data_IF_499210276708
#
_entry.id   IF_499210276708
#
_cell.length_a   1.000
_cell.length_b   1.000
_cell.length_c   1.000
_cell.angle_alpha   90.00
_cell.angle_beta   90.00
_cell.angle_gamma   90.00
#
_symmetry.space_group_name_H-M   'P 1'
#
loop_
_entity.id
_entity.type
_entity.pdbx_description
1 polymer ?
#
# COMPACT_ATOMS: atom_id res chain seq x y z
N UNK A 1 -8.44 13.31 22.20
CA UNK A 1 -8.86 13.33 20.54
C UNK A 1 -10.15 13.85 20.52
N UNK A 2 -10.34 15.14 19.16
CA UNK A 2 -11.78 15.07 18.56
C UNK A 2 -11.37 14.93 16.99
N UNK A 3 -12.49 14.59 15.72
CA UNK A 3 -11.92 15.21 14.72
C UNK A 3 -13.04 15.67 14.05
N UNK A 4 -12.92 16.74 13.14
CA UNK A 4 -13.46 17.51 12.57
C UNK A 4 -13.36 17.65 10.96
N UNK A 5 -15.02 17.85 10.69
CA UNK A 5 -15.11 18.32 8.89
C UNK A 5 -14.38 20.11 9.02
N UNK A 6 -13.03 20.24 7.87
CA UNK A 6 -13.17 21.24 7.74
C UNK A 6 -13.41 21.78 6.17
N UNK A 7 -14.33 22.95 6.14
CA UNK A 7 -14.63 23.05 4.83
C UNK A 7 -13.60 23.70 4.02
N UNK A 8 -13.27 23.54 2.57
CA UNK A 8 -11.89 24.51 2.23
C UNK A 8 -12.69 24.88 1.15
N UNK A 9 -12.20 26.37 1.19
CA UNK A 9 -11.10 27.45 1.62
C UNK A 9 -11.30 27.62 2.77
N UNK A 10 -10.41 27.92 3.79
CA UNK A 10 -10.55 28.29 5.02
C UNK A 10 -9.35 28.96 5.87
N UNK A 11 -9.80 30.37 6.20
CA UNK A 11 -8.32 31.29 6.13
C UNK A 11 -7.74 30.76 7.27
N UNK A 12 -7.68 30.13 8.34
CA UNK A 12 -6.87 29.22 8.98
C UNK A 12 -6.45 28.12 9.04
N UNK A 13 -6.15 27.63 7.46
CA UNK A 13 -5.88 26.12 7.07
C UNK A 13 -5.19 26.77 5.57
N UNK A 14 -3.53 27.15 5.77
CA UNK A 14 -2.72 27.45 5.06
C UNK A 14 -1.63 26.03 4.68
N UNK A 15 -1.74 26.04 3.16
CA UNK A 15 -0.82 25.03 2.62
C UNK A 15 0.79 26.08 2.50
N UNK A 16 1.95 25.58 3.21
CA UNK A 16 2.81 26.00 3.00
C UNK A 16 3.54 25.58 1.72
N UNK A 17 4.12 24.12 1.56
CA UNK A 17 4.23 23.65 0.46
C UNK A 17 3.88 22.35 0.16
N UNK A 18 4.09 21.97 -1.24
CA UNK A 18 3.77 20.82 -1.44
C UNK A 18 5.07 19.97 -1.04
N UNK A 19 5.26 18.50 -0.86
CA UNK A 19 6.37 18.00 -0.73
C UNK A 19 6.10 16.94 -1.50
N UNK A 20 7.81 16.87 -2.57
CA UNK A 20 8.34 15.62 -2.93
C UNK A 20 8.20 14.28 -2.93
N UNK A 21 7.81 13.43 -3.49
CA UNK A 21 7.67 11.68 -2.83
C UNK A 21 8.67 11.17 -3.49
N UNK A 22 9.03 9.74 -3.52
CA UNK A 22 9.06 8.74 -4.30
C UNK A 22 8.34 8.45 -5.26
N UNK A 23 6.57 8.60 -4.96
CA UNK A 23 5.62 8.54 -6.43
C UNK A 23 5.91 9.68 -7.26
N UNK A 24 5.52 8.95 -8.47
CA UNK A 24 5.92 10.36 -9.41
C UNK A 24 4.37 11.21 -9.29
N UNK A 25 4.58 12.50 -9.50
CA UNK A 25 3.35 13.15 -9.40
C UNK A 25 2.84 13.09 -10.93
N UNK A 26 1.67 12.73 -10.51
CA UNK A 26 0.56 13.37 -12.00
C UNK A 26 0.29 14.21 -12.26
N UNK A 27 0.24 14.90 -13.63
CA UNK A 27 -0.77 15.83 -13.84
C UNK A 27 -1.68 16.46 -13.03
N UNK A 28 -2.53 15.94 -12.86
CA UNK A 28 -3.85 15.88 -12.44
C UNK A 28 -3.20 15.76 -10.87
N UNK A 29 -2.36 15.21 -10.06
CA UNK A 29 -2.37 15.25 -8.76
C UNK A 29 -1.50 16.81 -8.66
N UNK A 30 -0.62 17.45 -9.41
CA UNK A 30 -0.56 18.58 -9.12
C UNK A 30 -1.37 19.45 -9.52
N UNK A 31 -2.57 19.29 -10.28
CA UNK A 31 -3.64 20.46 -10.47
C UNK A 31 -4.84 20.81 -9.11
N UNK A 32 -4.04 18.80 -8.82
CA UNK A 32 -5.12 18.80 -6.96
C UNK A 32 -4.45 19.19 -6.17
N UNK A 33 -3.40 19.99 -6.52
CA UNK A 33 -2.65 20.15 -4.84
C UNK A 33 -1.66 19.28 -4.48
N UNK A 34 -1.19 18.45 -5.47
CA UNK A 34 0.05 17.45 -4.93
C UNK A 34 -0.51 16.47 -3.97
N UNK A 35 0.07 15.31 -3.70
CA UNK A 35 0.20 14.20 -2.78
C UNK A 35 -0.40 14.24 -1.18
N UNK A 36 0.87 14.90 -1.07
CA UNK A 36 1.43 15.47 0.49
C UNK A 36 1.67 16.96 0.63
N UNK A 37 1.40 17.69 1.53
CA UNK A 37 1.60 18.93 1.82
C UNK A 37 2.14 19.28 3.79
N UNK A 38 2.81 20.18 3.25
CA UNK A 38 3.27 21.41 4.56
C UNK A 38 1.83 22.06 5.06
N UNK A 39 1.18 21.52 6.13
CA UNK A 39 -0.06 22.72 6.49
C UNK A 39 0.34 23.40 7.34
N UNK A 40 0.27 24.29 8.06
CA UNK A 40 -0.50 25.34 8.89
C UNK A 40 -1.40 25.72 9.42
N UNK A 41 -1.86 25.64 10.46
CA UNK A 41 -3.22 25.59 11.13
C UNK A 41 -3.20 26.70 12.09
N UNK A 42 -3.82 28.11 11.95
CA UNK A 42 -3.62 29.00 12.94
C UNK A 42 -5.18 29.74 12.72
N UNK A 43 -5.68 29.99 14.33
CA UNK A 43 -6.95 30.24 14.34
C UNK A 43 -7.81 29.68 13.35
N UNK A 44 -7.47 28.16 12.89
CA UNK A 44 -8.85 27.81 12.63
C UNK A 44 -10.05 27.55 13.35
N UNK A 45 -11.13 28.02 12.48
CA UNK A 45 -12.88 28.15 13.09
C UNK A 45 -13.63 27.47 12.45
N UNK A 46 -14.67 26.35 13.12
CA UNK A 46 -15.11 25.50 12.89
C UNK A 46 -16.40 25.20 13.05
N UNK A 47 -17.41 25.38 12.66
CA UNK A 47 -18.55 24.81 13.62
C UNK A 47 -18.91 23.82 14.61
N UNK A 48 -19.33 23.62 15.51
CA UNK A 48 -19.48 22.74 16.22
C UNK A 48 -20.17 21.65 16.21
N UNK A 49 -21.18 21.33 15.23
CA UNK A 49 -21.71 20.59 14.39
C UNK A 49 -20.86 19.49 13.52
N UNK A 50 -19.32 20.34 13.17
CA UNK A 50 -18.84 19.48 11.87
C UNK A 50 -17.88 18.47 13.05
N UNK A 51 -18.36 18.73 14.41
CA UNK A 51 -17.14 17.29 15.05
C UNK A 51 -18.09 15.37 14.72
N UNK A 52 -17.19 14.99 13.92
CA UNK A 52 -16.88 13.76 13.89
C UNK A 52 -17.42 12.70 14.91
N UNK A 53 -18.13 12.11 14.83
CA UNK A 53 -18.34 11.06 15.88
C UNK A 53 -18.83 11.80 17.09
N UNK A 54 -18.59 12.89 17.67
CA UNK A 54 -18.51 13.29 18.97
C UNK A 54 -17.09 13.85 19.44
N UNK A 55 -17.53 14.77 20.60
CA UNK A 55 -16.19 14.95 21.53
C UNK A 55 -15.71 13.93 22.28
N UNK A 56 -14.09 13.92 22.25
CA UNK A 56 -13.21 12.99 22.44
C UNK A 56 -13.27 11.47 21.72
N UNK A 57 -14.33 11.42 20.60
CA UNK A 57 -13.87 9.91 19.89
C UNK A 57 -13.21 9.99 18.55
N UNK A 58 -12.23 11.16 18.06
CA UNK A 58 -11.09 11.73 17.19
C UNK A 58 -10.45 10.15 16.65
N UNK A 59 -9.88 9.35 17.61
CA UNK A 59 -9.10 8.38 17.79
C UNK A 59 -9.90 7.36 17.53
N UNK A 60 -11.04 7.15 18.00
CA UNK A 60 -11.80 5.85 17.54
C UNK A 60 -12.32 5.93 16.42
N UNK A 61 -12.56 6.78 15.80
CA UNK A 61 -12.95 7.32 14.66
C UNK A 61 -12.20 7.05 13.70
N UNK A 62 -10.28 7.72 13.92
CA UNK A 62 -9.51 7.72 13.05
C UNK A 62 -9.22 5.79 12.81
N UNK A 63 -9.05 4.96 13.67
CA UNK A 63 -8.66 3.50 13.70
C UNK A 63 -9.79 2.75 13.02
N UNK A 64 -11.59 3.08 13.14
CA UNK A 64 -12.63 2.58 12.76
C UNK A 64 -12.14 2.59 10.91
N UNK A 65 -11.91 3.79 10.63
CA UNK A 65 -11.42 4.11 9.02
C UNK A 65 -10.29 3.73 8.47
N UNK A 66 -9.03 3.36 9.09
CA UNK A 66 -7.66 3.01 8.79
C UNK A 66 -8.31 1.22 9.11
N UNK A 67 -8.90 1.08 9.83
CA UNK A 67 -9.34 -0.96 9.66
C UNK A 67 -9.34 -1.20 8.02
N UNK A 68 -10.58 -0.34 7.63
CA UNK A 68 -10.91 -0.49 6.12
C UNK A 68 -10.10 -0.02 5.01
N UNK A 69 -9.32 1.19 5.34
CA UNK A 69 -8.04 1.81 4.54
C UNK A 69 -7.16 0.50 4.39
N UNK A 70 -6.57 -0.59 5.71
CA UNK A 70 -5.44 -1.38 5.70
C UNK A 70 -6.21 -2.23 4.70
N UNK A 71 -7.29 -3.03 4.90
CA UNK A 71 -7.75 -3.72 3.93
C UNK A 71 -8.12 -3.60 2.50
N UNK A 72 -8.77 -2.28 2.33
CA UNK A 72 -8.63 -1.75 0.52
C UNK A 72 -6.58 -1.72 0.17
N UNK A 73 -6.20 -1.08 0.96
CA UNK A 73 -4.87 -1.46 0.47
C UNK A 73 -4.11 -2.82 0.46
N UNK A 74 -4.25 -3.85 1.10
CA UNK A 74 -4.15 -4.65 0.84
C UNK A 74 -4.83 -5.74 -0.46
N UNK A 75 -5.67 -5.61 -1.03
CA UNK A 75 -6.12 -5.91 -1.67
C UNK A 75 -5.54 -5.01 -3.26
N UNK A 76 -5.52 -4.05 -2.88
CA UNK A 76 -4.65 -3.62 -4.05
C UNK A 76 -3.19 -4.17 -4.05
N UNK A 77 -2.38 -4.34 -2.95
CA UNK A 77 -1.24 -4.74 -3.29
C UNK A 77 -1.42 -6.43 -4.29
N UNK A 78 -2.25 -7.20 -3.48
CA UNK A 78 -2.44 -8.50 -3.96
C UNK A 78 -2.71 -8.57 -5.72
N UNK A 79 -3.71 -7.57 -5.98
CA UNK A 79 -3.59 -7.20 -6.93
C UNK A 79 -2.76 -6.59 -8.33
N UNK A 80 -2.21 -5.81 -7.83
CA UNK A 80 -0.45 -5.56 -8.10
C UNK A 80 0.52 -6.31 -8.21
N UNK A 81 1.12 -7.30 -7.11
CA UNK A 81 1.59 -7.92 -7.42
C UNK A 81 0.88 -9.00 -8.21
N UNK A 82 0.07 -9.93 -8.47
CA UNK A 82 -0.77 -10.85 -9.64
C UNK A 82 -0.38 -10.18 -10.71
N UNK A 83 -0.40 -8.85 -10.88
CA UNK A 83 -0.29 -8.25 -12.22
C UNK A 83 1.51 -8.25 -12.85
N UNK A 84 2.34 -8.18 -11.88
CA UNK A 84 3.39 -8.35 -12.43
C UNK A 84 4.16 -9.26 -12.11
N UNK A 85 3.65 -10.63 -11.84
CA UNK A 85 3.48 -11.60 -11.94
C UNK A 85 3.27 -12.18 -13.15
N UNK A 86 2.04 -11.99 -13.91
CA UNK A 86 1.63 -12.33 -15.11
C UNK A 86 2.95 -11.20 -16.50
N UNK A 87 2.95 -10.19 -15.95
CA UNK A 87 4.31 -9.50 -16.77
C UNK A 87 5.65 -10.31 -16.83
N UNK A 88 5.89 -10.71 -15.66
CA UNK A 88 6.96 -11.56 -15.67
C UNK A 88 6.69 -12.77 -16.40
N UNK A 89 5.72 -13.59 -16.15
CA UNK A 89 5.72 -14.81 -16.89
C UNK A 89 5.41 -14.59 -18.27
N UNK A 90 4.97 -13.98 -18.59
CA UNK A 90 4.75 -13.58 -20.36
C UNK A 90 6.23 -12.94 -20.78
N UNK A 91 6.62 -12.19 -19.90
CA UNK A 91 8.31 -12.09 -20.51
C UNK A 91 9.54 -12.94 -20.30
N UNK A 92 9.60 -13.99 -19.50
CA UNK A 92 10.28 -14.77 -19.29
C UNK A 92 9.93 -16.06 -20.63
N UNK A 93 8.64 -16.49 -21.29
CA UNK A 93 8.59 -17.14 -22.05
C UNK A 93 8.44 -16.50 -23.59
N UNK A 94 9.43 -15.34 -23.75
CA UNK A 94 9.02 -14.61 -24.76
C UNK A 94 10.46 -14.17 -25.28
N UNK A 95 11.73 -14.17 -23.37
CA UNK A 95 12.80 -13.76 -23.83
C UNK A 95 13.36 -14.84 -24.19
N UNK A 96 14.18 -14.95 -24.96
CA UNK A 96 15.94 -15.68 -25.33
C UNK A 96 17.21 -15.16 -24.49
N UNK A 97 17.84 -15.58 -23.63
CA UNK A 97 19.55 -15.27 -23.22
C UNK A 97 20.46 -16.60 -23.47
N UNK A 98 21.63 -16.31 -24.48
CA UNK A 98 22.62 -17.28 -24.23
C UNK A 98 22.30 -19.09 -24.61
N UNK A 99 21.09 -18.42 -25.63
CA UNK A 99 20.98 -20.27 -26.23
C UNK A 99 19.50 -20.36 -25.71
N UNK A 100 18.68 -20.24 -24.71
CA UNK A 100 18.02 -20.90 -24.18
C UNK A 100 17.09 -19.43 -23.59
N UNK A 101 15.25 -19.87 -23.42
CA UNK A 101 14.01 -18.73 -23.12
C UNK A 101 14.72 -18.89 -21.43
N UNK A 102 14.26 -17.34 -21.09
CA UNK A 102 14.52 -17.24 -19.66
C UNK A 102 14.04 -18.42 -19.05
N UNK A 103 12.06 -19.08 -19.19
CA UNK A 103 11.29 -19.79 -18.68
C UNK A 103 11.93 -21.07 -18.81
N UNK A 104 12.89 -21.01 -19.36
CA UNK A 104 13.59 -23.08 -19.04
C UNK A 104 14.98 -23.16 -18.19
N UNK A 105 15.31 -21.57 -17.80
CA UNK A 105 16.14 -21.82 -16.48
C UNK A 105 15.32 -22.14 -15.26
N UNK A 106 15.97 -22.81 -14.33
CA UNK A 106 15.35 -23.63 -13.29
C UNK A 106 15.39 -22.09 -12.18
N UNK A 107 16.59 -21.58 -12.09
CA UNK A 107 16.24 -20.39 -11.10
C UNK A 107 15.34 -19.81 -11.48
N UNK A 108 14.45 -19.34 -12.20
CA UNK A 108 13.63 -18.26 -13.24
C UNK A 108 12.25 -19.24 -12.62
N UNK A 109 12.17 -20.40 -12.64
CA UNK A 109 11.28 -20.52 -12.28
C UNK A 109 10.54 -20.83 -11.15
N UNK A 110 12.11 -20.98 -9.96
CA UNK A 110 11.79 -20.61 -8.66
C UNK A 110 11.34 -19.42 -7.73
N UNK A 111 11.80 -18.42 -8.80
CA UNK A 111 11.49 -16.81 -8.84
C UNK A 111 9.61 -16.92 -9.15
N UNK A 112 9.17 -17.26 -9.54
CA UNK A 112 7.74 -17.29 -10.26
C UNK A 112 7.22 -18.43 -9.05
N UNK A 113 7.95 -19.44 -8.70
CA UNK A 113 7.04 -20.17 -7.79
C UNK A 113 6.73 -19.70 -6.53
N UNK A 114 7.73 -19.24 -5.89
CA UNK A 114 8.22 -18.22 -4.77
C UNK A 114 6.89 -16.96 -5.01
N UNK A 115 7.19 -16.03 -6.14
CA UNK A 115 5.74 -14.99 -6.02
C UNK A 115 4.28 -15.73 -5.81
N UNK A 116 4.29 -16.48 -6.88
CA UNK A 116 2.99 -17.42 -6.87
C UNK A 116 2.51 -17.85 -5.03
N UNK A 117 3.59 -18.25 -4.30
CA UNK A 117 2.92 -18.92 -3.38
C UNK A 117 2.63 -17.74 -2.55
N UNK A 118 3.51 -16.55 -1.76
CA UNK A 118 3.27 -15.22 -1.69
C UNK A 118 2.14 -14.97 -1.53
N UNK A 119 1.67 -14.15 -3.14
CA UNK A 119 0.31 -13.56 -3.50
C UNK A 119 -0.74 -15.10 -3.32
N UNK A 120 -0.65 -16.55 -2.99
CA UNK A 120 -1.51 -17.31 -2.64
C UNK A 120 -1.94 -16.88 -1.05
N UNK A 121 -0.60 -16.81 -0.17
CA UNK A 121 -0.71 -17.16 1.47
C UNK A 121 -1.38 -15.47 0.97
N UNK A 122 -1.20 -14.58 0.56
CA UNK A 122 -2.05 -13.00 0.77
C UNK A 122 -2.92 -12.89 0.51
N UNK A 123 -4.07 -13.90 -0.29
CA UNK A 123 -5.12 -13.87 -0.59
C UNK A 123 -5.71 -14.35 0.21
N UNK A 124 -5.57 -15.38 0.91
CA UNK A 124 -5.82 -16.44 2.21
C UNK A 124 -6.13 -15.28 3.40
N UNK A 125 -4.80 -14.51 3.56
CA UNK A 125 -5.19 -13.91 4.92
C UNK A 125 -6.32 -12.89 4.20
N UNK A 126 -6.54 -11.98 3.29
CA UNK A 126 -7.46 -11.12 3.08
C UNK A 126 -8.65 -11.80 3.18
N UNK A 127 -9.00 -12.69 2.58
CA UNK A 127 -10.21 -13.49 2.81
C UNK A 127 -10.63 -13.88 3.71
N UNK A 128 -9.32 -14.45 5.08
CA UNK A 128 -10.23 -14.18 6.32
C UNK A 128 -10.53 -13.11 7.34
N UNK A 129 -9.64 -12.27 6.88
CA UNK A 129 -9.91 -10.95 7.17
C UNK A 129 -11.31 -10.42 6.85
N UNK A 130 -11.87 -10.48 5.64
CA UNK A 130 -12.83 -10.31 4.91
C UNK A 130 -14.12 -10.87 5.57
N UNK A 131 -14.13 -12.15 5.81
CA UNK A 131 -14.81 -13.01 6.59
C UNK A 131 -14.95 -12.55 8.10
N UNK A 132 -14.16 -12.41 9.02
CA UNK A 132 -13.87 -11.78 10.33
C UNK A 132 -15.10 -10.61 10.43
N UNK A 133 -14.50 -9.29 8.90
CA UNK A 133 -15.12 -8.22 8.85
C UNK A 133 -16.86 -8.39 8.89
N UNK A 134 -17.21 -9.36 7.83
CA UNK A 134 -18.80 -9.66 7.34
C UNK A 134 -19.41 -9.85 8.79
N UNK A 135 -18.77 -11.21 9.44
CA UNK A 135 -19.13 -11.32 10.89
C UNK A 135 -18.88 -10.82 12.30
N UNK A 136 -18.50 -9.52 12.12
CA UNK A 136 -18.56 -8.48 13.00
C UNK A 136 -17.27 -8.59 14.25
N UNK A 137 -16.49 -9.47 13.74
CA UNK A 137 -15.48 -10.04 14.30
C UNK A 137 -14.68 -8.70 14.85
N UNK A 138 -13.56 -8.90 15.69
CA UNK A 138 -12.17 -8.14 16.11
C UNK A 138 -11.25 -8.67 14.79
N UNK A 139 -10.73 -7.53 14.47
CA UNK A 139 -9.94 -7.30 13.28
C UNK A 139 -8.36 -6.93 13.90
N UNK A 140 -7.89 -6.19 14.37
CA UNK A 140 -6.92 -5.59 14.74
C UNK A 140 -5.88 -6.40 15.01
N UNK A 141 -5.90 -7.32 15.18
CA UNK A 141 -4.45 -8.35 15.15
C UNK A 141 -4.60 -8.80 13.45
N UNK A 142 -5.24 -9.16 13.19
CA UNK A 142 -4.92 -9.61 11.70
C UNK A 142 -4.84 -8.78 10.91
N UNK A 143 -5.31 -7.44 10.71
CA UNK A 143 -4.81 -6.22 10.20
C UNK A 143 -3.62 -5.95 9.96
N UNK A 144 -3.24 -5.88 11.52
CA UNK A 144 -1.83 -5.47 11.89
C UNK A 144 -0.64 -6.36 10.95
N UNK A 145 -0.90 -7.89 11.14
CA UNK A 145 0.02 -8.98 10.52
C UNK A 145 -0.11 -8.85 9.20
N UNK A 146 -1.47 -9.02 8.26
CA UNK A 146 -1.60 -8.86 7.13
C UNK A 146 -1.05 -7.01 6.55
N UNK A 147 -1.31 -6.16 7.01
CA UNK A 147 -0.87 -4.78 6.75
C UNK A 147 1.38 -5.10 6.60
N UNK A 148 1.78 -6.09 7.29
CA UNK A 148 3.03 -6.09 7.64
C UNK A 148 3.49 -7.22 6.41
N UNK A 149 3.01 -8.14 6.14
CA UNK A 149 2.92 -9.49 5.25
C UNK A 149 2.84 -8.91 3.75
N UNK A 150 1.53 -7.96 3.41
CA UNK A 150 1.01 -7.51 2.12
C UNK A 150 2.09 -6.63 1.40
N UNK A 151 2.33 -5.40 2.78
CA UNK A 151 3.11 -4.78 2.07
C UNK A 151 4.68 -5.06 1.86
N UNK A 152 5.29 -6.10 2.70
CA UNK A 152 6.48 -6.71 2.26
C UNK A 152 6.58 -7.58 0.83
N UNK A 153 5.33 -8.19 0.78
CA UNK A 153 4.85 -9.01 -0.59
C UNK A 153 5.06 -8.59 -1.82
N UNK A 154 4.09 -7.35 -1.91
CA UNK A 154 4.05 -6.83 -3.03
C UNK A 154 5.67 -6.41 -3.77
N UNK A 155 6.12 -5.60 -2.38
CA UNK A 155 7.93 -5.19 -2.71
C UNK A 155 8.84 -6.44 -3.25
N UNK A 156 8.70 -7.75 -2.80
CA UNK A 156 8.97 -8.92 -3.36
C UNK A 156 8.75 -9.40 -4.47
N UNK A 157 7.32 -9.32 -4.87
CA UNK A 157 6.98 -9.47 -6.01
C UNK A 157 7.22 -8.82 -7.22
N UNK A 158 6.79 -7.43 -7.12
CA UNK A 158 7.34 -6.22 -8.14
C UNK A 158 8.94 -6.27 -8.17
N UNK A 159 9.76 -5.99 -7.50
CA UNK A 159 10.94 -6.28 -7.49
C UNK A 159 11.91 -7.47 -8.23
N UNK A 160 11.25 -9.40 -8.17
CA UNK A 160 11.36 -10.26 -8.46
C UNK A 160 10.76 -9.44 -9.94
N UNK A 161 9.65 -9.64 -10.55
CA UNK A 161 9.24 -9.23 -12.08
C UNK A 161 10.21 -7.96 -12.77
N UNK A 162 10.56 -6.59 -11.73
CA UNK A 162 11.38 -5.82 -12.35
C UNK A 162 12.83 -6.48 -12.66
N UNK A 163 13.29 -7.26 -11.84
CA UNK A 163 14.74 -8.26 -12.06
C UNK A 163 14.46 -8.34 -13.12
N UNK A 164 13.55 -9.55 -13.51
CA UNK A 164 13.39 -10.52 -14.77
C UNK A 164 13.45 -10.11 -15.67
N UNK A 165 13.13 -8.52 -16.00
CA UNK A 165 12.81 -8.15 -17.10
C UNK A 165 13.93 -7.25 -17.46
N UNK A 166 14.97 -7.12 -16.89
CA UNK A 166 16.69 -6.26 -16.79
C UNK A 166 16.06 -4.92 -17.09
N UNK A 167 16.76 -4.54 -18.09
CA UNK A 167 17.11 -2.95 -18.21
C UNK A 167 15.67 -2.30 -18.77
N UNK A 168 14.73 -3.10 -19.33
CA UNK A 168 13.18 -3.02 -19.79
C UNK A 168 12.39 -2.86 -18.53
N UNK A 169 12.76 -3.92 -17.47
CA UNK A 169 12.03 -3.75 -16.02
C UNK A 169 11.99 -2.06 -15.94
N UNK A 170 13.49 -1.91 -15.88
CA UNK A 170 13.84 -0.38 -15.14
C UNK A 170 13.88 1.19 -15.39
N UNK A 171 13.21 0.57 -17.29
CA UNK A 171 12.25 1.76 -17.55
C UNK A 171 10.75 1.94 -17.51
N UNK A 172 10.78 3.43 -17.92
CA UNK A 172 9.61 3.66 -18.10
C UNK A 172 8.21 3.16 -19.03
N UNK A 173 9.00 2.18 -19.89
CA UNK A 173 8.18 1.10 -21.08
C UNK A 173 7.31 0.08 -20.33
N UNK A 174 7.80 -0.31 -19.27
CA UNK A 174 7.01 -1.10 -18.77
C UNK A 174 6.06 -0.32 -16.83
N UNK A 175 5.48 -0.83 -16.46
CA UNK A 175 4.53 0.19 -15.12
C UNK A 175 5.89 -0.69 -14.00
N UNK A 176 6.43 -1.45 -14.47
CA UNK A 176 7.16 -2.06 -13.06
C UNK A 176 7.89 -1.18 -12.16
N UNK A 177 9.08 -0.34 -12.99
CA UNK A 177 9.34 1.01 -12.20
C UNK A 177 8.91 1.43 -10.94
N UNK A 178 8.16 2.18 -11.91
CA UNK A 178 6.46 3.00 -11.25
C UNK A 178 5.98 2.61 -10.27
N UNK A 179 6.06 1.29 -10.17
CA UNK A 179 4.77 0.49 -9.17
C UNK A 179 6.35 0.42 -7.91
N UNK A 180 7.43 0.07 -8.36
CA UNK A 180 8.39 -0.35 -7.56
C UNK A 180 8.76 1.08 -6.86
N UNK A 181 8.32 2.73 -7.18
CA UNK A 181 8.79 3.65 -6.39
C UNK A 181 7.39 3.87 -5.58
N UNK A 182 6.80 3.97 -6.47
CA UNK A 182 5.01 3.78 -5.40
C UNK A 182 4.73 2.91 -4.16
N UNK A 183 5.17 1.75 -4.34
CA UNK A 183 4.41 0.67 -3.14
C UNK A 183 5.86 1.05 -2.14
N UNK A 184 6.64 1.36 -2.19
CA UNK A 184 7.74 1.83 -0.98
C UNK A 184 6.92 2.54 0.18
N UNK A 185 5.67 3.06 0.29
CA UNK A 185 5.27 3.99 0.71
C UNK A 185 4.33 3.03 1.61
N UNK A 186 3.83 1.73 1.18
CA UNK A 186 3.24 1.03 1.94
C UNK A 186 3.67 0.18 3.28
N UNK A 187 4.65 0.61 3.43
CA UNK A 187 5.66 -0.11 4.67
C UNK A 187 5.70 1.06 5.84
N UNK A 188 5.21 2.70 5.19
CA UNK A 188 5.26 3.45 6.40
C UNK A 188 3.85 4.06 6.39
N UNK A 189 2.97 3.77 5.68
CA UNK A 189 1.68 4.43 5.61
C UNK A 189 0.50 3.55 6.31
N UNK A 190 -0.32 4.17 6.92
CA UNK A 190 -1.68 3.53 7.74
C UNK A 190 -0.68 3.03 9.27
N UNK A 191 0.38 2.96 9.47
CA UNK A 191 1.41 2.71 10.63
C UNK A 191 2.34 2.06 10.30
N UNK A 192 3.80 2.46 10.30
CA UNK A 192 4.47 1.50 10.04
C UNK A 192 4.43 -0.04 10.14
N UNK A 193 5.53 -1.02 9.72
CA UNK A 193 5.60 -2.22 9.77
C UNK A 193 6.06 -2.56 11.32
N UNK A 194 6.82 -1.44 11.57
CA UNK A 194 7.22 -1.56 13.60
C UNK A 194 6.43 -1.46 14.27
N UNK A 195 5.42 -0.73 14.03
CA UNK A 195 4.33 -0.32 14.76
C UNK A 195 3.29 -1.58 15.25
N UNK A 196 3.25 -1.87 13.91
CA UNK A 196 2.19 -3.35 13.51
C UNK A 196 2.95 -4.69 14.40
N UNK A 197 4.09 -4.65 14.37
CA UNK A 197 5.04 -5.70 14.59
C UNK A 197 5.11 -5.79 16.18
N UNK A 198 5.28 -4.93 16.73
CA UNK A 198 5.35 -4.54 18.15
C UNK A 198 4.65 -4.76 18.76
N UNK A 199 3.04 -4.57 18.56
CA UNK A 199 1.77 -4.65 18.84
C UNK A 199 1.30 -6.38 18.91
N UNK A 200 2.18 -6.65 17.39
CA UNK A 200 1.39 -8.22 16.90
C UNK A 200 2.32 -9.19 18.18
N UNK A 201 3.90 -8.25 18.42
CA UNK A 201 4.46 -9.55 19.25
C UNK A 201 3.98 -9.46 20.91
N UNK A 202 3.57 -7.77 21.37
CA UNK A 202 2.85 -7.83 22.52
C UNK A 202 1.62 -8.62 22.75
N UNK A 203 1.00 -9.03 21.64
CA UNK A 203 -0.03 -9.60 21.91
C UNK A 203 -0.01 -11.53 22.04
N UNK A 204 1.48 -11.71 21.35
CA UNK A 204 1.78 -13.05 21.68
C UNK A 204 2.15 -13.63 23.16
N UNK A 205 2.72 -12.43 23.78
CA UNK A 205 3.15 -12.74 25.08
C UNK A 205 2.38 -12.75 26.20
#
# INVERSE_FOLDING_TARGET
YSTFIVELPNPGYNIVRNIETMQPHTELGLKLGGSHSEIKIENLRVPRENILGGQGQGFNMGQHRLAYGRLRHGMHNVAMAQRALDLAAKHVTSRSTFGERLADRQGVRWMLADCASEIYKARLMLLHIAYKAENGMDLRNENGIAKVFLANMVHQVVDTALQLHGALGYSHDTPLARWYTGIRSQRLVDGPDEVHRWRTGANVI
#
